data_IF_418350250983
#
_entry.id   IF_418350250983
#
_cell.length_a   1.000
_cell.length_b   1.000
_cell.length_c   1.000
_cell.angle_alpha   90.00
_cell.angle_beta   90.00
_cell.angle_gamma   90.00
#
_symmetry.space_group_name_H-M   'P 1'
#
loop_
_entity.id
_entity.type
_entity.pdbx_description
1 polymer ?
#
# COMPACT_ATOMS: atom_id res chain seq x y z
N UNK A 1 4.51 -7.77 -7.06
CA UNK A 1 4.19 -6.34 -6.97
C UNK A 1 3.06 -6.39 -6.06
N UNK A 2 2.70 -5.83 -4.89
CA UNK A 2 1.42 -6.30 -4.38
C UNK A 2 0.53 -4.86 -4.04
N UNK A 3 -0.68 -4.70 -3.71
CA UNK A 3 -1.57 -3.70 -3.99
C UNK A 3 -2.86 -4.33 -2.90
N UNK A 4 -3.02 -3.27 -2.27
CA UNK A 4 -4.38 -3.70 -1.29
C UNK A 4 -4.62 -2.71 0.09
N UNK A 5 -5.78 -2.90 0.74
CA UNK A 5 -6.28 -1.83 1.67
C UNK A 5 -5.83 -2.19 2.91
N UNK A 6 -5.89 -2.82 3.58
CA UNK A 6 -5.58 -3.83 4.50
C UNK A 6 -3.94 -4.08 4.90
N UNK A 7 -3.56 -2.87 6.03
CA UNK A 7 -2.06 -2.71 6.82
C UNK A 7 -2.24 -4.19 6.82
N UNK A 8 -2.34 -4.94 7.56
CA UNK A 8 -1.81 -6.27 8.29
C UNK A 8 -1.66 -7.44 7.14
N UNK A 9 -2.80 -7.52 6.35
CA UNK A 9 -2.85 -8.35 5.72
C UNK A 9 -2.08 -8.56 4.52
N UNK A 10 -2.00 -6.83 3.59
CA UNK A 10 -1.54 -6.71 2.55
C UNK A 10 -0.17 -6.31 2.65
N UNK A 11 -0.18 -5.28 3.46
CA UNK A 11 0.98 -4.68 3.49
C UNK A 11 2.04 -5.22 4.36
N UNK A 12 1.60 -5.57 5.73
CA UNK A 12 2.48 -6.75 6.62
C UNK A 12 2.63 -7.88 6.19
N UNK A 13 1.67 -8.84 5.23
CA UNK A 13 2.22 -9.86 4.75
C UNK A 13 3.19 -9.61 3.52
N UNK A 14 2.92 -8.66 2.42
CA UNK A 14 3.85 -8.58 1.10
C UNK A 14 5.39 -7.97 1.95
N UNK A 15 5.42 -7.17 2.72
CA UNK A 15 6.44 -7.23 3.64
C UNK A 15 7.48 -8.16 4.28
N UNK A 16 6.72 -9.20 4.74
CA UNK A 16 7.14 -10.30 5.06
C UNK A 16 7.16 -11.40 3.98
N UNK A 17 7.04 -11.35 3.20
CA UNK A 17 7.05 -11.72 2.11
C UNK A 17 8.32 -11.77 1.07
N UNK A 18 8.91 -10.16 0.82
CA UNK A 18 10.17 -9.74 0.42
C UNK A 18 9.44 -9.21 -0.91
N UNK A 19 7.85 -9.23 -1.08
CA UNK A 19 7.12 -8.16 -1.96
C UNK A 19 7.52 -6.48 -2.16
N UNK A 20 7.85 -6.45 -3.42
CA UNK A 20 7.43 -4.56 -3.20
C UNK A 20 5.88 -4.46 -3.22
N UNK A 21 5.21 -3.46 -2.24
CA UNK A 21 4.10 -3.13 -1.73
C UNK A 21 3.88 -1.84 -2.32
N UNK A 22 2.33 -1.40 -1.67
CA UNK A 22 1.55 0.24 -2.51
C UNK A 22 -0.06 0.05 -1.50
N UNK A 23 -0.29 0.36 -0.67
CA UNK A 23 -1.22 0.90 0.17
C UNK A 23 -2.14 1.53 -0.22
N UNK A 24 -3.33 0.81 -0.72
CA UNK A 24 -4.75 1.77 -1.01
C UNK A 24 -5.39 2.46 0.00
N UNK A 25 -5.54 3.50 0.23
CA UNK A 25 -6.58 4.46 1.63
C UNK A 25 -7.02 4.84 1.42
N UNK A 26 -8.11 4.64 0.38
CA UNK A 26 -9.39 5.26 0.25
C UNK A 26 -10.18 6.48 1.20
N UNK A 27 -9.96 5.65 2.31
CA UNK A 27 -11.09 6.41 3.45
C UNK A 27 -10.03 6.70 4.40
N UNK A 28 -8.88 7.52 4.40
CA UNK A 28 -7.59 8.76 5.33
C UNK A 28 -7.71 7.35 6.74
N UNK A 29 -7.44 6.59 6.47
CA UNK A 29 -7.07 5.83 8.00
C UNK A 29 -5.56 6.22 8.18
N UNK A 30 -5.25 6.07 9.29
CA UNK A 30 -4.21 5.95 10.33
C UNK A 30 -3.20 5.07 9.62
N UNK A 31 -1.77 5.32 9.40
CA UNK A 31 -0.93 3.88 9.17
C UNK A 31 -0.21 4.12 10.67
N UNK A 32 -0.83 2.73 11.29
CA UNK A 32 -0.34 2.26 12.48
C UNK A 32 0.45 0.74 12.47
N UNK A 33 1.72 0.72 11.84
CA UNK A 33 2.30 -0.84 12.21
C UNK A 33 3.86 0.15 12.61
N UNK A 34 4.35 -0.98 13.01
CA UNK A 34 5.76 -1.24 13.50
C UNK A 34 6.74 -0.65 12.11
N UNK A 35 6.45 -0.57 11.30
CA UNK A 35 6.95 -0.50 9.94
C UNK A 35 6.85 0.41 9.44
N UNK A 36 7.89 1.03 8.50
CA UNK A 36 7.49 2.32 7.66
C UNK A 36 6.30 2.28 6.84
N UNK A 37 5.84 3.43 6.51
CA UNK A 37 4.54 3.60 6.11
C UNK A 37 4.97 3.59 4.36
N UNK A 38 4.38 2.73 3.74
CA UNK A 38 4.11 2.35 2.60
C UNK A 38 4.02 3.54 1.75
N UNK A 39 4.55 3.67 0.14
CA UNK A 39 3.73 4.22 -0.80
C UNK A 39 2.32 4.49 -0.78
N UNK A 40 1.48 5.23 -0.82
CA UNK A 40 -0.33 5.66 -0.73
C UNK A 40 -0.75 5.82 -1.77
N UNK A 41 -2.23 5.04 -2.03
CA UNK A 41 -2.76 6.14 -2.98
C UNK A 41 -4.10 6.03 -2.71
N UNK A 42 -5.06 7.02 -2.67
CA UNK A 42 -6.27 6.75 -2.65
C UNK A 42 -7.90 6.50 -3.64
N UNK A 43 -7.05 6.55 -4.64
CA UNK A 43 -8.03 6.98 -6.32
C UNK A 43 -6.96 5.76 -7.42
N UNK A 44 -7.70 4.54 -7.36
CA UNK A 44 -7.64 3.88 -9.11
C UNK A 44 -7.63 4.76 -9.92
N UNK A 45 -7.84 5.76 -10.38
CA UNK A 45 -7.72 7.00 -11.58
C UNK A 45 -6.21 7.30 -11.83
N UNK A 46 -5.33 7.48 -10.35
CA UNK A 46 -4.41 7.79 -10.34
C UNK A 46 -3.61 6.71 -10.71
N UNK A 47 -3.68 5.64 -10.39
CA UNK A 47 -2.82 4.51 -10.31
C UNK A 47 -1.99 4.16 -11.16
N UNK A 48 -1.98 4.48 -12.59
CA UNK A 48 -1.36 4.11 -14.06
C UNK A 48 0.00 4.92 -13.57
N UNK A 49 -0.51 6.01 -13.43
CA UNK A 49 0.79 7.41 -13.31
C UNK A 49 1.99 7.02 -12.35
N UNK A 50 1.09 6.29 -11.11
CA UNK A 50 1.83 5.86 -10.02
C UNK A 50 3.16 4.83 -9.94
N UNK A 51 2.28 3.73 -11.39
CA UNK A 51 3.64 2.64 -11.43
C UNK A 51 4.33 3.06 -12.91
N UNK A 52 4.20 3.93 -13.45
CA UNK A 52 4.85 3.88 -15.15
C UNK A 52 5.93 4.72 -14.67
N UNK A 53 5.65 6.19 -13.07
CA UNK A 53 6.66 7.01 -12.87
C UNK A 53 7.74 5.82 -12.03
#
# INVERSE_FOLDING_TARGET
MHIGDHQINDMLGAHNAGFSYIWFNNNNAIWNQKINKPKEFSDWSIFEELITK
#
